data_IF_677085553037
#
_entry.id   IF_677085553037
#
_cell.length_a   1.000
_cell.length_b   1.000
_cell.length_c   1.000
_cell.angle_alpha   90.00
_cell.angle_beta   90.00
_cell.angle_gamma   90.00
#
_symmetry.space_group_name_H-M   'P 1'
#
loop_
_entity.id
_entity.type
_entity.pdbx_description
1 polymer ?
#
# COMPACT_ATOMS: atom_id res chain seq x y z
N UNK A 1 11.95 16.22 12.61
CA UNK A 1 10.72 16.55 12.55
C UNK A 1 9.81 16.01 11.67
N UNK A 2 8.89 15.02 11.62
CA UNK A 2 8.34 14.09 10.64
C UNK A 2 7.71 14.84 10.07
N UNK A 3 7.32 14.74 8.40
CA UNK A 3 6.45 15.81 7.13
C UNK A 3 5.00 15.04 7.13
N UNK A 4 4.11 15.64 7.32
CA UNK A 4 2.79 15.53 6.95
C UNK A 4 2.62 14.75 5.40
N UNK A 5 2.68 13.86 4.91
CA UNK A 5 2.38 13.18 3.55
C UNK A 5 1.13 13.07 3.34
N UNK A 6 1.02 13.06 2.12
CA UNK A 6 -0.24 13.24 1.25
C UNK A 6 -0.18 12.16 0.10
N UNK A 7 -0.74 10.85 -0.03
CA UNK A 7 -0.42 9.52 -1.41
C UNK A 7 -2.31 10.00 -1.62
N UNK A 8 -2.14 10.23 -3.08
CA UNK A 8 -3.32 10.72 -3.81
C UNK A 8 -3.84 9.23 -4.66
N UNK A 9 -3.99 8.18 -4.66
CA UNK A 9 -4.50 7.15 -6.00
C UNK A 9 -5.46 7.34 -6.58
N UNK A 10 -5.56 7.46 -7.70
CA UNK A 10 -6.12 7.05 -8.92
C UNK A 10 -6.64 5.60 -8.74
N UNK A 11 -8.18 5.54 -9.64
CA UNK A 11 -8.31 4.38 -10.40
C UNK A 11 -7.40 4.02 -11.23
N UNK A 12 -7.35 5.21 -12.09
CA UNK A 12 -6.15 4.88 -13.55
C UNK A 12 -5.52 4.52 -13.38
N UNK A 13 -4.19 5.07 -12.56
CA UNK A 13 -2.74 5.04 -12.04
C UNK A 13 -2.80 3.68 -11.36
N UNK A 14 -3.70 3.24 -10.83
CA UNK A 14 -3.66 1.44 -10.09
C UNK A 14 -4.10 0.66 -11.20
N UNK A 15 -4.66 0.85 -11.79
CA UNK A 15 -4.94 -0.01 -13.17
C UNK A 15 -3.76 0.00 -13.89
N UNK A 16 -3.30 0.57 -14.00
CA UNK A 16 -1.80 1.41 -15.09
C UNK A 16 -0.95 0.14 -14.52
N UNK A 17 -0.82 0.29 -13.15
CA UNK A 17 0.37 -0.60 -11.99
C UNK A 17 0.24 -1.87 -12.35
N UNK A 18 -1.64 -2.38 -12.44
CA UNK A 18 -1.97 -3.88 -12.45
C UNK A 18 -1.70 -4.31 -13.99
N UNK A 19 -1.79 -3.64 -15.17
CA UNK A 19 -1.46 -3.84 -16.77
C UNK A 19 -0.57 -4.29 -16.54
N UNK A 20 0.77 -3.23 -16.09
CA UNK A 20 2.31 -3.65 -16.07
C UNK A 20 2.54 -4.79 -15.34
N UNK A 21 1.90 -5.05 -14.18
CA UNK A 21 2.09 -5.77 -13.24
C UNK A 21 1.75 -7.38 -13.39
N UNK A 22 0.36 -7.10 -13.98
CA UNK A 22 -0.14 -8.93 -14.41
C UNK A 22 -0.31 -9.07 -15.40
N UNK A 23 0.49 -8.23 -16.63
CA UNK A 23 0.55 -8.74 -17.65
C UNK A 23 -0.80 -9.19 -19.06
N UNK A 24 -1.91 -8.30 -17.97
CA UNK A 24 -2.84 -9.00 -19.09
C UNK A 24 -3.59 -8.74 -20.16
N UNK A 25 -4.37 -9.63 -21.08
CA UNK A 25 -4.66 -9.72 -21.50
C UNK A 25 -5.91 -10.26 -22.10
N UNK A 26 -7.27 -9.03 -22.68
CA UNK A 26 -8.80 -9.53 -23.23
C UNK A 26 -9.53 -9.29 -21.67
N UNK A 27 -10.34 -10.55 -21.63
CA UNK A 27 -11.54 -10.35 -20.63
C UNK A 27 -11.12 -10.20 -19.29
N UNK A 28 -10.20 -10.63 -18.82
CA UNK A 28 -9.31 -10.44 -17.21
C UNK A 28 -8.96 -9.05 -17.04
N UNK A 29 -8.97 -8.14 -17.99
CA UNK A 29 -8.40 -6.41 -17.96
C UNK A 29 -9.34 -5.92 -17.32
N UNK A 30 -11.13 -6.17 -17.78
CA UNK A 30 -12.41 -5.85 -17.44
C UNK A 30 -13.09 -6.16 -16.45
N UNK A 31 -12.76 -7.19 -15.42
CA UNK A 31 -13.03 -7.73 -14.54
C UNK A 31 -12.53 -6.67 -13.52
N UNK A 32 -11.16 -6.54 -13.18
CA UNK A 32 -10.70 -6.29 -12.48
C UNK A 32 -10.98 -4.39 -12.56
N UNK A 33 -11.01 -3.67 -13.67
CA UNK A 33 -11.69 -2.63 -13.95
C UNK A 33 -12.91 -2.24 -12.96
N UNK A 34 -13.72 -3.14 -12.77
CA UNK A 34 -15.16 -3.25 -12.69
C UNK A 34 -14.83 -3.03 -10.81
N UNK A 35 -13.79 -3.81 -10.11
CA UNK A 35 -13.25 -3.21 -8.72
C UNK A 35 -13.39 -2.17 -7.94
N UNK A 36 -13.83 -1.73 -7.17
CA UNK A 36 -13.97 -0.51 -6.92
C UNK A 36 -12.56 -0.44 -5.10
N UNK A 37 -11.75 0.75 -4.91
CA UNK A 37 -11.12 1.19 -3.96
C UNK A 37 -11.76 0.45 -2.58
N UNK A 38 -12.66 0.89 -2.22
CA UNK A 38 -13.79 0.02 -1.09
C UNK A 38 -13.82 -1.63 -0.73
N UNK A 39 -13.79 -1.98 -2.22
CA UNK A 39 -13.91 -3.66 -1.98
C UNK A 39 -12.41 -3.96 -1.92
N UNK A 40 -11.30 -3.31 -2.46
CA UNK A 40 -9.66 -3.74 -2.54
C UNK A 40 -8.97 -3.54 -0.88
N UNK A 41 -9.45 -2.69 -0.53
CA UNK A 41 -9.39 -1.67 0.72
C UNK A 41 -9.70 -3.24 1.66
N UNK A 42 -11.23 -3.03 1.92
CA UNK A 42 -12.16 -4.01 3.18
C UNK A 42 -11.22 -5.36 2.38
N UNK A 43 -11.31 -5.91 1.59
CA UNK A 43 -10.18 -7.43 1.46
C UNK A 43 -8.95 -8.04 1.78
N UNK A 44 -8.17 -6.62 2.21
CA UNK A 44 -6.81 -6.51 2.54
C UNK A 44 -6.13 -6.83 1.53
N UNK A 45 -6.29 -6.63 -0.01
CA UNK A 45 -5.39 -6.37 -1.11
C UNK A 45 -4.35 -6.47 -1.01
N UNK A 46 -3.27 -7.76 -1.32
CA UNK A 46 -1.68 -7.65 -1.69
C UNK A 46 -1.32 -6.79 -2.78
N UNK A 47 -2.41 -7.06 -3.60
CA UNK A 47 -2.37 -6.12 -4.93
C UNK A 47 -2.04 -4.71 -4.59
N UNK A 48 -3.20 -4.18 -3.71
CA UNK A 48 -3.23 -2.47 -3.40
C UNK A 48 -2.31 -2.44 -2.54
N UNK A 49 -1.75 -3.00 -1.50
CA UNK A 49 -0.74 -3.02 -0.54
C UNK A 49 0.49 -2.74 -1.13
N UNK A 50 0.74 -3.59 -1.96
CA UNK A 50 2.08 -3.23 -2.53
C UNK A 50 2.05 -1.83 -3.55
N UNK A 51 1.27 -1.35 -4.33
CA UNK A 51 1.02 -0.25 -4.66
C UNK A 51 0.73 0.60 -4.21
N UNK A 52 0.05 0.73 -2.90
CA UNK A 52 0.49 1.98 -1.39
C UNK A 52 2.41 2.11 -1.24
N UNK A 53 2.60 0.82 -0.82
CA UNK A 53 4.02 0.66 -0.64
C UNK A 53 5.41 1.11 -1.42
N UNK A 54 4.79 1.23 -2.83
CA UNK A 54 5.80 0.92 -3.73
C UNK A 54 5.33 2.50 -4.48
N UNK A 55 3.90 3.33 -4.28
CA UNK A 55 3.70 4.66 -4.87
C UNK A 55 4.12 5.77 -3.73
N UNK A 56 4.16 5.37 -2.10
CA UNK A 56 5.01 6.29 -1.28
C UNK A 56 6.14 6.04 -0.76
N UNK A 57 6.87 5.10 -1.98
CA UNK A 57 8.00 4.75 -1.86
C UNK A 57 8.53 4.86 -0.43
N UNK A 58 7.98 4.00 0.82
CA UNK A 58 8.06 4.08 2.01
C UNK A 58 9.03 3.02 2.35
N UNK A 59 9.08 1.87 1.68
CA UNK A 59 10.70 0.58 1.90
C UNK A 59 12.12 1.36 1.68
N UNK A 60 12.03 2.38 0.63
CA UNK A 60 13.53 3.35 0.51
C UNK A 60 14.07 3.94 1.45
N UNK A 61 12.74 4.38 2.19
CA UNK A 61 12.34 5.50 3.55
C UNK A 61 13.20 4.67 4.57
N UNK A 62 12.44 3.44 4.86
CA UNK A 62 12.72 2.95 6.24
C UNK A 62 14.19 2.26 6.49
N UNK A 63 14.52 2.46 7.71
CA UNK A 63 16.00 1.88 8.04
C UNK A 63 16.03 0.81 7.89
N UNK A 64 17.78 0.29 7.56
CA UNK A 64 18.25 -0.85 7.28
C UNK A 64 17.14 -1.79 8.68
N UNK A 65 17.80 -1.60 9.70
CA UNK A 65 17.38 -2.50 10.91
C UNK A 65 15.96 -2.83 10.60
N UNK A 66 15.00 -2.02 10.19
CA UNK A 66 13.29 -2.72 9.84
C UNK A 66 13.50 -3.08 8.12
N UNK A 67 14.81 -2.94 7.15
CA UNK A 67 14.39 -3.66 5.95
C UNK A 67 14.67 -4.99 5.89
N UNK A 68 13.04 -5.55 6.17
CA UNK A 68 13.02 -7.06 5.91
C UNK A 68 12.36 -7.48 4.46
N UNK A 69 12.57 -8.86 3.58
CA UNK A 69 12.17 -8.63 2.76
C UNK A 69 10.39 -9.10 2.91
N UNK A 70 9.84 -9.47 3.85
CA UNK A 70 8.61 -9.52 4.06
C UNK A 70 7.31 -8.30 3.70
N UNK A 71 6.50 -8.41 3.04
CA UNK A 71 5.82 -7.63 2.33
C UNK A 71 4.94 -7.18 3.67
N UNK A 72 4.20 -8.34 4.73
CA UNK A 72 3.30 -8.39 5.63
C UNK A 72 3.29 -7.41 6.45
N UNK A 73 5.07 -7.58 6.94
CA UNK A 73 5.90 -6.57 7.91
C UNK A 73 6.26 -5.52 7.58
N UNK A 74 6.39 -5.20 6.35
CA UNK A 74 6.47 -3.81 6.00
C UNK A 74 5.42 -2.70 5.98
N UNK A 75 4.47 -3.94 5.76
CA UNK A 75 2.86 -3.00 5.61
C UNK A 75 2.40 -2.51 7.03
N UNK A 76 2.79 -3.89 7.93
CA UNK A 76 2.31 -3.45 9.29
C UNK A 76 3.38 -2.02 9.98
N UNK A 77 4.78 -2.11 9.40
CA UNK A 77 5.10 -0.75 9.43
C UNK A 77 4.70 0.59 9.19
N UNK A 78 4.16 0.57 7.70
CA UNK A 78 3.49 1.71 6.86
C UNK A 78 2.29 1.66 7.62
N UNK A 79 1.55 1.19 8.27
CA UNK A 79 -0.15 1.21 9.13
C UNK A 79 0.35 2.43 9.93
N UNK A 80 1.37 1.59 10.79
CA UNK A 80 1.81 2.94 11.97
C UNK A 80 1.70 4.15 11.74
N UNK A 81 2.02 4.69 10.73
CA UNK A 81 2.89 6.02 9.78
C UNK A 81 1.37 6.54 9.78
N UNK A 82 -0.21 5.84 9.15
CA UNK A 82 -0.69 6.43 8.61
C UNK A 82 -1.42 7.08 9.97
N UNK A 83 -2.11 8.23 9.35
CA UNK A 83 -3.08 9.16 10.44
C UNK A 83 -4.68 9.35 9.77
N UNK A 84 -5.12 9.11 8.29
CA UNK A 84 -6.13 9.15 7.77
C UNK A 84 -6.01 8.52 6.63
N UNK A 85 -7.45 8.00 6.44
CA UNK A 85 -7.60 6.99 5.05
C UNK A 85 -8.64 7.77 4.71
N UNK A 86 -9.14 7.94 3.35
CA UNK A 86 -10.65 8.55 2.59
C UNK A 86 -9.92 7.99 1.54
N UNK A 87 -11.60 6.85 1.76
CA UNK A 87 -12.00 5.62 0.27
C UNK A 87 -12.67 5.84 -0.22
N UNK A 88 -13.00 6.83 -2.01
CA UNK A 88 -14.17 7.00 -2.93
C UNK A 88 -13.84 5.64 -3.61
N UNK A 89 -14.69 5.30 -4.16
CA UNK A 89 -14.63 4.25 -5.82
C UNK A 89 -13.47 4.42 -6.53
N UNK A 90 -13.55 6.21 -6.98
CA UNK A 90 -12.56 5.44 -8.03
C UNK A 90 -11.11 6.24 -7.34
N UNK A 91 -10.69 7.45 -6.13
CA UNK A 91 -9.67 7.78 -5.30
C UNK A 91 -9.50 7.04 -3.80
N UNK A 92 -8.53 6.80 -3.65
CA UNK A 92 -7.82 6.95 -2.12
C UNK A 92 -7.05 7.78 -1.88
N UNK A 93 -7.20 8.53 -0.64
CA UNK A 93 -6.14 9.21 -0.43
C UNK A 93 -5.78 8.88 1.14
N UNK A 94 -4.30 8.99 1.65
CA UNK A 94 -3.51 8.42 2.56
C UNK A 94 -2.70 9.32 3.08
N UNK A 95 -2.96 9.82 4.26
CA UNK A 95 -2.26 10.78 5.00
C UNK A 95 -1.32 10.35 5.94
N UNK A 96 -0.14 10.21 5.65
CA UNK A 96 0.73 9.28 6.77
C UNK A 96 2.18 10.33 7.10
N UNK A 97 2.68 9.89 8.21
CA UNK A 97 3.50 10.60 8.84
C UNK A 97 4.73 9.50 9.31
N UNK A 98 5.78 9.27 8.53
CA UNK A 98 7.04 8.34 8.58
C UNK A 98 7.57 8.59 10.23
N UNK A 99 8.09 7.92 10.82
CA UNK A 99 7.88 7.68 12.16
C UNK A 99 9.83 7.26 12.37
N UNK A 100 10.60 7.73 13.57
CA UNK A 100 11.68 7.05 13.64
C UNK A 100 12.42 6.22 13.81
N UNK A 101 11.39 5.54 14.83
CA UNK A 101 10.93 4.19 15.66
C UNK A 101 9.52 3.60 15.30
N UNK A 102 9.82 2.34 14.56
CA UNK A 102 8.56 1.49 14.37
C UNK A 102 8.52 0.45 15.74
N UNK A 103 7.50 -0.01 15.81
CA UNK A 103 6.96 -1.42 16.30
C UNK A 103 7.35 -2.35 15.71
N UNK A 104 8.23 -2.94 16.11
CA UNK A 104 7.93 -4.94 15.39
C UNK A 104 6.92 -5.56 15.68
N UNK A 105 6.07 -6.57 14.69
CA UNK A 105 4.68 -7.34 15.52
C UNK A 105 5.81 -8.24 16.24
N UNK A 106 4.67 -8.88 17.17
CA UNK A 106 5.22 -9.90 17.89
C UNK A 106 6.10 -10.84 17.36
N UNK A 107 6.97 -11.07 18.84
CA UNK A 107 7.94 -12.35 18.69
C UNK A 107 7.62 -13.34 18.01
N UNK A 108 6.55 -14.08 18.18
CA UNK A 108 6.22 -15.30 17.66
C UNK A 108 5.87 -14.98 16.18
N UNK A 109 6.52 -14.11 15.30
CA UNK A 109 6.17 -14.28 14.02
C UNK A 109 7.81 -14.70 13.41
N UNK A 110 8.71 -15.10 13.85
CA UNK A 110 10.12 -15.11 13.73
C UNK A 110 10.04 -16.68 13.71
N UNK A 111 9.74 -17.59 14.06
CA UNK A 111 9.97 -18.89 14.39
C UNK A 111 9.78 -19.65 13.02
#
# INVERSE_FOLDING_TARGET
MSELKELVITKEDYLDFLAIRLRLQGSCQQEIENVSFPFLFASGSELLRTYILGACEFTSTLPDRYRLPDRGFIWFLFAQSVKEIQIMPNEMRIKYELQEDYRKPFKQFYL
#
